data_IF_164250103541
#
_entry.id   IF_164250103541
#
_cell.length_a   1.000
_cell.length_b   1.000
_cell.length_c   1.000
_cell.angle_alpha   90.00
_cell.angle_beta   90.00
_cell.angle_gamma   90.00
#
_symmetry.space_group_name_H-M   'P 1'
#
loop_
_entity.id
_entity.type
_entity.pdbx_description
1 polymer ?
#
# COMPACT_ATOMS: atom_id res chain seq x y z
N UNK A 1 41.79 -19.06 29.63
CA UNK A 1 41.11 -19.24 28.33
C UNK A 1 39.57 -18.42 28.31
N UNK A 2 39.75 -17.28 27.98
CA UNK A 2 38.58 -16.63 27.66
C UNK A 2 37.66 -17.11 26.08
N UNK A 3 36.75 -17.92 26.41
CA UNK A 3 35.46 -17.98 25.35
C UNK A 3 34.93 -16.85 25.15
N UNK A 4 35.07 -16.12 24.04
CA UNK A 4 34.44 -15.32 23.61
C UNK A 4 33.06 -15.95 22.37
N UNK A 5 32.05 -15.73 23.30
CA UNK A 5 30.35 -16.12 22.87
C UNK A 5 30.10 -14.96 21.52
N UNK A 6 30.76 -15.73 20.60
CA UNK A 6 29.67 -14.46 19.22
C UNK A 6 28.28 -14.57 19.49
N UNK A 7 27.41 -13.53 20.05
CA UNK A 7 26.09 -13.75 19.79
C UNK A 7 25.98 -13.17 18.21
N UNK A 8 25.78 -13.90 17.42
CA UNK A 8 25.05 -13.75 16.15
C UNK A 8 23.66 -13.14 16.21
N UNK A 9 23.72 -11.92 16.21
CA UNK A 9 22.79 -10.99 16.14
C UNK A 9 21.80 -11.52 14.90
N UNK A 10 20.66 -12.68 15.02
CA UNK A 10 19.52 -12.89 14.31
C UNK A 10 18.93 -11.80 13.89
N UNK A 11 19.24 -10.91 12.51
CA UNK A 11 18.25 -10.10 11.96
C UNK A 11 16.87 -10.42 11.96
N UNK A 12 15.78 -10.47 12.99
CA UNK A 12 14.70 -10.79 12.29
C UNK A 12 14.31 -9.74 11.27
N UNK A 13 14.20 -10.14 10.04
CA UNK A 13 13.38 -9.10 9.33
C UNK A 13 12.71 -8.68 9.85
N UNK A 14 12.38 -7.30 10.25
CA UNK A 14 11.18 -6.99 10.59
C UNK A 14 10.04 -7.14 10.21
N UNK A 15 9.36 -7.77 10.25
CA UNK A 15 8.13 -8.40 10.06
C UNK A 15 6.94 -7.29 9.83
N UNK A 16 7.09 -6.08 9.17
CA UNK A 16 6.57 -4.84 9.33
C UNK A 16 4.60 -5.57 8.56
N UNK A 17 4.16 -5.50 9.06
CA UNK A 17 2.42 -6.33 9.11
C UNK A 17 2.00 -6.01 8.06
N UNK A 18 1.89 -7.11 7.24
CA UNK A 18 1.80 -7.10 5.58
C UNK A 18 0.29 -6.56 5.56
N UNK A 19 -0.69 -6.14 6.13
CA UNK A 19 -1.59 -4.52 6.21
C UNK A 19 -0.50 -4.06 6.61
N UNK A 20 -0.58 -2.76 5.31
CA UNK A 20 -0.04 -1.04 5.34
C UNK A 20 -1.37 -0.44 5.28
N UNK A 21 -1.55 1.20 6.23
CA UNK A 21 -2.18 1.62 6.16
C UNK A 21 -3.60 1.83 6.56
N UNK A 22 -4.29 2.71 6.25
CA UNK A 22 -6.08 2.91 6.57
C UNK A 22 -6.81 2.78 4.95
N UNK A 23 -7.93 2.69 5.19
CA UNK A 23 -8.49 2.51 3.85
C UNK A 23 -9.00 4.27 3.77
N UNK A 24 -8.43 4.52 2.67
CA UNK A 24 -8.57 5.82 2.94
C UNK A 24 -9.56 6.43 1.47
N UNK A 25 -11.14 6.89 1.42
CA UNK A 25 -11.63 6.62 -0.08
C UNK A 25 -11.17 8.56 -0.78
N UNK A 26 -10.44 9.02 -0.26
CA UNK A 26 -10.08 10.14 -0.56
C UNK A 26 -8.42 10.04 -1.93
N UNK A 27 -8.09 8.79 -1.48
CA UNK A 27 -6.41 8.27 -2.05
C UNK A 27 -6.74 6.89 -2.94
N UNK A 28 -7.40 6.02 -2.52
CA UNK A 28 -7.17 4.41 -2.61
C UNK A 28 -8.04 4.47 -3.94
N UNK A 29 -7.64 3.62 -4.57
CA UNK A 29 -8.58 3.33 -6.12
C UNK A 29 -9.05 2.17 -5.23
N UNK A 30 -10.05 1.62 -5.98
CA UNK A 30 -10.67 0.54 -6.31
C UNK A 30 -10.30 -0.48 -7.38
N UNK A 31 -9.00 -1.30 -6.88
CA UNK A 31 -8.51 -2.46 -7.69
C UNK A 31 -9.38 -3.55 -7.68
N UNK A 32 -9.89 -4.04 -8.73
CA UNK A 32 -10.17 -5.63 -8.51
C UNK A 32 -9.24 -6.33 -9.43
N UNK A 33 -8.89 -7.57 -8.38
CA UNK A 33 -7.82 -8.41 -8.84
C UNK A 33 -8.87 -10.23 -9.52
N UNK A 34 -8.74 -10.95 -10.66
CA UNK A 34 -9.02 -12.44 -10.96
C UNK A 34 -9.09 -13.15 -9.47
N UNK A 35 -10.21 -13.72 -8.95
CA UNK A 35 -10.06 -14.83 -8.08
C UNK A 35 -9.25 -16.15 -8.13
N UNK A 36 -8.93 -16.33 -9.74
CA UNK A 36 -8.34 -17.28 -10.45
C UNK A 36 -6.94 -16.83 -10.32
N UNK A 37 -6.19 -16.27 -10.05
CA UNK A 37 -4.84 -15.74 -9.76
C UNK A 37 -4.60 -15.51 -8.73
N UNK A 38 -5.64 -15.13 -7.64
CA UNK A 38 -5.60 -14.73 -6.23
C UNK A 38 -6.66 -15.33 -5.62
N UNK A 39 -6.22 -16.26 -5.00
CA UNK A 39 -7.36 -17.23 -3.70
C UNK A 39 -7.49 -16.46 -2.66
N UNK A 40 -6.78 -15.63 -2.58
CA UNK A 40 -6.98 -14.24 -1.08
C UNK A 40 -6.51 -12.83 -1.37
N UNK A 41 -7.39 -12.21 -0.84
CA UNK A 41 -6.64 -10.39 -0.78
C UNK A 41 -5.53 -10.53 -0.19
N UNK A 42 -5.09 -11.12 0.74
CA UNK A 42 -3.43 -11.01 1.01
C UNK A 42 -2.93 -11.58 0.30
N UNK A 43 -2.64 -12.34 -0.81
CA UNK A 43 -1.69 -12.78 -2.00
C UNK A 43 -2.10 -11.52 -2.84
N UNK A 44 -3.04 -10.88 -3.42
CA UNK A 44 -3.32 -9.67 -4.22
C UNK A 44 -2.54 -8.82 -3.51
N UNK A 45 -2.83 -8.27 -2.36
CA UNK A 45 -2.28 -7.26 -1.58
C UNK A 45 -0.28 -7.47 -1.25
N UNK A 46 -0.25 -9.06 -1.21
CA UNK A 46 1.54 -9.24 -1.81
C UNK A 46 2.18 -8.69 -2.44
N UNK A 47 1.43 -9.03 -3.68
CA UNK A 47 1.59 -8.66 -5.03
C UNK A 47 1.91 -7.75 -5.37
N UNK A 48 0.81 -6.84 -5.44
CA UNK A 48 0.82 -5.67 -6.01
C UNK A 48 1.98 -4.26 -4.60
N UNK A 49 2.22 -4.77 -3.67
CA UNK A 49 2.65 -4.79 -2.78
C UNK A 49 4.40 -4.33 -3.65
N UNK A 50 4.48 -5.88 -4.22
CA UNK A 50 5.80 -6.18 -4.42
C UNK A 50 5.98 -5.45 -5.69
N UNK A 51 4.85 -5.23 -6.38
CA UNK A 51 4.75 -3.88 -7.72
C UNK A 51 5.00 -2.63 -7.85
N UNK A 52 4.53 -2.46 -6.36
CA UNK A 52 4.37 -1.19 -5.78
C UNK A 52 5.90 -0.72 -5.68
N UNK A 53 6.51 -1.36 -4.74
CA UNK A 53 7.84 -1.20 -4.20
C UNK A 53 9.28 -1.24 -5.23
N UNK A 54 8.86 -2.19 -6.41
CA UNK A 54 9.82 -2.04 -7.47
C UNK A 54 9.85 -0.88 -8.63
N UNK A 55 8.56 -0.59 -8.61
CA UNK A 55 8.12 0.66 -9.54
C UNK A 55 8.41 1.84 -8.78
N UNK A 56 8.14 2.26 -7.35
CA UNK A 56 8.60 3.75 -6.59
C UNK A 56 9.84 3.30 -6.59
N UNK A 57 10.80 2.20 -6.37
CA UNK A 57 11.94 2.45 -5.88
C UNK A 57 13.01 3.00 -7.43
N UNK A 58 12.17 2.21 -8.61
CA UNK A 58 12.79 2.59 -9.70
C UNK A 58 12.77 3.81 -10.01
N UNK A 59 11.80 5.08 -9.58
CA UNK A 59 12.13 6.13 -9.86
C UNK A 59 12.52 7.07 -8.62
N UNK A 60 13.56 6.05 -7.60
CA UNK A 60 14.30 6.94 -6.88
C UNK A 60 13.76 7.00 -5.30
N UNK A 61 11.74 6.59 -5.07
CA UNK A 61 11.40 7.13 -4.21
C UNK A 61 11.11 5.75 -3.35
N UNK A 62 10.99 5.96 -2.01
CA UNK A 62 10.25 5.38 -1.04
C UNK A 62 8.79 4.91 -1.32
N UNK A 63 8.51 3.88 -0.92
CA UNK A 63 7.07 3.70 -1.31
C UNK A 63 6.11 3.71 0.11
N UNK A 64 5.09 4.07 -0.14
CA UNK A 64 4.14 4.31 0.54
C UNK A 64 2.89 3.36 0.16
N UNK A 65 2.26 2.60 0.72
CA UNK A 65 1.12 1.58 0.39
C UNK A 65 0.31 1.51 1.62
N UNK A 66 -1.26 1.67 0.45
CA UNK A 66 -2.21 1.42 1.42
C UNK A 66 -2.57 -0.07 0.77
N UNK A 67 -2.96 -1.06 1.41
CA UNK A 67 -3.70 -2.51 1.25
C UNK A 67 -3.88 -3.53 2.28
N UNK A 68 -4.82 -3.00 2.40
CA UNK A 68 -5.88 -3.67 3.41
C UNK A 68 -6.00 -5.17 3.37
N UNK A 69 -5.52 -6.27 3.64
CA UNK A 69 -6.10 -7.00 3.33
C UNK A 69 -7.49 -7.60 4.01
N UNK A 70 -8.08 -6.91 5.03
CA UNK A 70 -8.76 -7.75 5.77
C UNK A 70 -9.93 -6.91 4.81
N UNK A 71 -10.09 -6.35 4.02
CA UNK A 71 -10.91 -6.34 3.43
C UNK A 71 -11.42 -7.34 1.90
N UNK A 72 -12.92 -7.75 1.98
CA UNK A 72 -13.02 -8.65 1.19
C UNK A 72 -13.63 -8.71 -0.36
N UNK A 73 -12.25 -9.55 -0.48
CA UNK A 73 -12.33 -9.31 -2.04
C UNK A 73 -12.92 -9.75 -3.00
N UNK A 74 -13.65 -9.83 -4.31
CA UNK A 74 -11.87 -8.87 -4.66
C UNK A 74 -11.74 -7.72 -5.53
N UNK A 75 -12.87 -6.81 -5.07
CA UNK A 75 -12.83 -5.59 -4.99
C UNK A 75 -11.93 -4.66 -4.04
N UNK A 76 -11.08 -4.42 -3.72
CA UNK A 76 -9.66 -3.83 -2.92
C UNK A 76 -9.60 -2.20 -2.77
N UNK A 77 -10.02 -1.48 -2.01
CA UNK A 77 -9.09 -0.37 -1.75
C UNK A 77 -7.48 -0.75 -1.96
N UNK A 78 -6.82 0.18 -2.66
CA UNK A 78 -5.61 0.14 -2.69
C UNK A 78 -4.99 1.48 -3.25
N UNK A 79 -3.88 1.60 -2.98
CA UNK A 79 -2.78 2.85 -3.33
C UNK A 79 -1.02 2.80 -3.56
N UNK A 80 -0.67 3.05 -4.23
CA UNK A 80 0.91 2.62 -3.87
C UNK A 80 1.46 4.34 -4.29
N UNK A 81 2.13 4.63 -3.64
CA UNK A 81 2.75 6.22 -3.58
C UNK A 81 4.21 6.24 -3.91
N UNK A 82 4.67 7.14 -4.10
CA UNK A 82 6.14 6.95 -4.12
C UNK A 82 6.58 8.34 -3.17
N UNK A 83 7.19 8.29 -2.29
CA UNK A 83 7.59 9.43 -1.62
C UNK A 83 9.59 9.68 -1.81
N UNK A 84 9.47 10.87 -2.64
CA UNK A 84 10.56 11.63 -2.82
C UNK A 84 11.72 11.59 -1.53
N UNK A 85 13.04 11.43 -1.69
CA UNK A 85 13.66 12.24 -1.02
C UNK A 85 13.97 13.46 -0.69
N UNK A 86 13.78 13.77 0.07
CA UNK A 86 14.39 15.70 0.25
C UNK A 86 15.38 15.65 -0.15
N UNK A 87 16.26 16.94 -0.41
CA UNK A 87 17.62 17.48 -0.99
C UNK A 87 18.81 17.28 0.25
N UNK A 88 18.20 16.89 1.45
CA UNK A 88 19.31 16.40 2.25
C UNK A 88 19.25 15.23 2.74
N UNK A 89 18.86 14.13 1.94
CA UNK A 89 18.67 13.06 1.69
C UNK A 89 17.64 11.93 2.62
N UNK A 90 16.66 13.02 3.37
CA UNK A 90 15.96 12.45 4.40
C UNK A 90 14.58 12.37 3.82
N UNK A 91 14.02 11.34 4.69
CA UNK A 91 12.63 10.62 4.35
C UNK A 91 11.37 11.54 5.18
N UNK A 92 12.00 12.44 5.95
CA UNK A 92 10.78 13.00 7.23
C UNK A 92 10.31 14.36 6.26
N UNK A 93 9.36 14.99 6.67
CA UNK A 93 8.72 16.25 6.61
C UNK A 93 7.55 15.54 5.18
N UNK A 94 6.88 16.97 4.95
CA UNK A 94 5.56 16.32 3.89
C UNK A 94 5.88 16.28 2.75
N UNK A 95 6.90 15.94 2.14
CA UNK A 95 7.24 15.50 0.90
C UNK A 95 5.73 15.08 0.07
N UNK A 96 5.43 15.85 -1.10
CA UNK A 96 4.34 15.62 -1.92
C UNK A 96 4.70 13.70 -2.55
N UNK A 97 3.46 13.44 -2.08
CA UNK A 97 3.46 11.67 -2.57
C UNK A 97 2.68 11.61 -3.86
N UNK A 98 3.75 10.70 -4.94
CA UNK A 98 3.29 10.66 -6.25
C UNK A 98 2.46 9.75 -6.40
N UNK A 99 1.35 9.52 -6.87
CA UNK A 99 0.31 8.12 -7.36
C UNK A 99 1.07 7.53 -8.03
N UNK A 100 1.52 6.32 -8.20
CA UNK A 100 1.68 5.33 -8.70
C UNK A 100 0.85 4.01 -8.86
N UNK A 101 -0.60 4.21 -8.12
CA UNK A 101 -1.21 3.14 -8.05
C UNK A 101 -1.90 2.47 -9.34
N UNK A 102 -1.96 3.05 -10.77
CA UNK A 102 -2.14 2.55 -12.05
C UNK A 102 -0.90 2.07 -12.41
N UNK A 103 -0.08 2.21 -12.39
CA UNK A 103 1.59 1.57 -12.80
C UNK A 103 1.45 0.55 -12.36
N UNK A 104 1.52 0.60 -10.74
CA UNK A 104 1.88 -1.03 -9.80
C UNK A 104 0.54 -1.90 -10.38
N UNK A 105 -0.77 -1.34 -10.82
CA UNK A 105 -1.93 -1.82 -10.84
C UNK A 105 -1.93 -2.75 -12.37
N UNK A 106 -1.19 -1.91 -13.23
CA UNK A 106 -0.95 -2.58 -14.75
C UNK A 106 0.02 -3.65 -14.43
N UNK A 107 0.70 -3.35 -13.43
CA UNK A 107 2.08 -4.46 -13.70
C UNK A 107 1.65 -5.57 -12.90
N UNK A 108 0.31 -5.38 -11.89
CA UNK A 108 -0.38 -6.57 -10.68
C UNK A 108 -0.72 -7.85 -11.79
N UNK A 109 -0.52 -8.58 -11.64
CA UNK A 109 -1.28 -9.84 -12.83
C UNK A 109 -3.04 -9.74 -12.68
N UNK A 110 -3.32 -10.04 -14.02
CA UNK A 110 -4.53 -10.26 -13.99
C UNK A 110 -5.81 -8.85 -12.93
N UNK A 111 -4.84 -7.86 -12.89
CA UNK A 111 -5.58 -6.60 -12.06
C UNK A 111 -6.13 -5.66 -13.09
N UNK A 112 -7.14 -5.01 -12.43
CA UNK A 112 -7.82 -4.06 -13.39
C UNK A 112 -8.14 -2.83 -12.39
N UNK A 113 -8.30 -1.46 -12.54
CA UNK A 113 -8.56 -0.54 -12.37
C UNK A 113 -10.16 -0.48 -12.25
N UNK A 114 -10.91 0.17 -11.20
CA UNK A 114 -12.46 -0.05 -11.27
C UNK A 114 -13.16 1.26 -11.35
N UNK A 115 -12.27 1.90 -10.07
CA UNK A 115 -12.98 3.05 -9.66
C UNK A 115 -11.67 3.67 -9.68
N UNK A 116 -11.45 5.24 -9.66
CA UNK A 116 -10.67 6.45 -9.67
C UNK A 116 -11.06 6.59 -7.42
N UNK A 117 -9.99 7.30 -6.95
CA UNK A 117 -10.09 8.29 -5.73
C UNK A 117 -11.52 9.08 -5.39
N UNK A 118 -12.38 9.10 -4.75
CA UNK A 118 -13.49 10.08 -4.39
C UNK A 118 -12.71 11.29 -3.89
N UNK A 119 -13.49 12.59 -4.06
CA UNK A 119 -13.05 13.69 -4.10
C UNK A 119 -13.54 13.97 -1.81
N UNK A 120 -12.84 14.91 -1.26
CA UNK A 120 -13.20 15.25 0.33
C UNK A 120 -14.68 15.03 0.27
N UNK A 121 -15.47 16.03 -0.62
CA UNK A 121 -16.72 15.99 -0.14
C UNK A 121 -17.56 14.44 -0.15
N UNK A 122 -17.07 14.01 -1.22
CA UNK A 122 -18.21 12.84 -1.17
C UNK A 122 -17.74 11.64 -0.04
N UNK A 123 -16.50 12.07 0.44
CA UNK A 123 -15.67 10.45 1.30
C UNK A 123 -16.73 11.23 2.67
N UNK A 124 -17.02 12.41 2.71
CA UNK A 124 -16.95 12.76 3.90
C UNK A 124 -19.01 12.76 4.02
N UNK A 125 -19.84 12.84 2.83
CA UNK A 125 -21.09 12.38 2.62
C UNK A 125 -21.00 10.94 3.03
N UNK A 126 -20.11 10.18 2.65
CA UNK A 126 -20.37 8.39 2.76
C UNK A 126 -20.06 8.31 4.08
N UNK A 127 -18.82 9.08 4.82
CA UNK A 127 -18.79 8.91 6.20
C UNK A 127 -20.11 9.36 7.10
N UNK A 128 -20.41 9.88 6.64
CA UNK A 128 -21.77 10.21 7.53
C UNK A 128 -22.76 9.42 7.62
N UNK A 129 -22.88 8.61 6.49
CA UNK A 129 -24.00 7.12 6.18
C UNK A 129 -23.33 5.83 6.47
N UNK A 130 -22.29 6.00 6.72
CA UNK A 130 -21.35 4.92 7.80
C UNK A 130 -20.74 5.35 8.69
N UNK A 131 -21.49 5.73 10.07
CA UNK A 131 -21.09 6.54 10.72
C UNK A 131 -19.87 5.58 12.34
N UNK A 132 -20.12 4.02 11.75
CA UNK A 132 -19.00 3.23 12.10
C UNK A 132 -18.11 2.51 11.55
N UNK A 133 -17.51 3.21 10.05
CA UNK A 133 -16.71 2.38 8.95
C UNK A 133 -14.97 3.17 9.73
N UNK A 134 -14.22 2.30 9.43
CA UNK A 134 -13.06 2.77 9.91
C UNK A 134 -12.17 3.02 8.58
N UNK A 135 -12.41 3.91 7.87
CA UNK A 135 -12.19 4.50 6.52
C UNK A 135 -11.54 6.38 6.95
N UNK A 136 -10.42 6.49 6.42
CA UNK A 136 -10.07 8.05 6.37
C UNK A 136 -10.58 8.71 5.13
N UNK A 137 -11.03 9.78 5.65
CA UNK A 137 -11.48 10.94 4.45
C UNK A 137 -10.68 12.26 5.23
#
# INVERSE_FOLDING_TARGET
MVKLALFALWVVPALATFSQGSLNFTRDYILHYRPSVFSTSEKFCKEFRQQCVNYAGAQGAHHQLDCVYSQPGPEMHAFCGGKQKNADGTWTGVTEITDYTKEAAALTESTTVRLEPIGQAACLKWQAKHPNSNIVC
#
